data_IF_510836116164
#
_entry.id   IF_510836116164
#
_cell.length_a   1.000
_cell.length_b   1.000
_cell.length_c   1.000
_cell.angle_alpha   90.00
_cell.angle_beta   90.00
_cell.angle_gamma   90.00
#
_symmetry.space_group_name_H-M   'P 1'
#
loop_
_entity.id
_entity.type
_entity.pdbx_description
1 polymer ?
#
# COMPACT_ATOMS: atom_id res chain seq x y z
N UNK A 1 7.41 4.73 13.28
CA UNK A 1 8.80 5.40 12.41
C UNK A 1 8.84 6.35 11.52
N UNK A 2 9.23 6.94 10.58
CA UNK A 2 8.43 8.18 9.58
C UNK A 2 8.02 7.84 8.43
N UNK A 3 7.09 8.13 8.40
CA UNK A 3 6.04 7.97 7.23
C UNK A 3 6.27 9.32 6.12
N UNK A 4 7.77 8.43 5.09
CA UNK A 4 7.89 9.21 3.97
C UNK A 4 6.30 9.57 3.42
N UNK A 5 5.75 10.75 2.99
CA UNK A 5 4.47 10.58 2.39
C UNK A 5 4.84 11.10 0.39
N UNK A 6 3.86 10.32 -0.51
CA UNK A 6 3.81 10.12 -1.65
C UNK A 6 2.89 10.84 -2.38
N UNK A 7 2.82 11.08 -3.43
CA UNK A 7 1.42 11.68 -4.26
C UNK A 7 0.86 10.39 -4.18
N UNK A 8 -0.53 10.56 -3.67
CA UNK A 8 -1.45 9.55 -3.40
C UNK A 8 -1.72 8.96 -4.91
N UNK A 9 -1.65 7.30 -4.69
CA UNK A 9 -1.69 6.28 -5.93
C UNK A 9 -3.18 5.43 -5.64
N UNK A 10 -3.99 5.94 -6.56
CA UNK A 10 -5.63 5.54 -6.43
C UNK A 10 -5.22 4.10 -7.20
N UNK A 11 -5.79 3.34 -6.19
CA UNK A 11 -5.59 1.52 -7.15
C UNK A 11 -7.00 0.85 -6.37
N UNK A 12 -7.79 -0.32 -6.68
CA UNK A 12 -8.63 -1.51 -6.55
C UNK A 12 -8.16 -2.53 -6.43
N UNK A 13 -8.45 -2.46 -4.52
CA UNK A 13 -8.23 -3.68 -3.97
C UNK A 13 -9.15 -4.97 -5.04
N UNK A 14 -8.26 -6.22 -4.45
CA UNK A 14 -8.62 -7.79 -4.95
C UNK A 14 -10.22 -8.10 -5.45
N UNK A 15 -11.03 -7.19 -3.88
CA UNK A 15 -12.39 -7.27 -3.84
C UNK A 15 -13.28 -6.26 -4.13
N UNK A 16 -12.60 -5.12 -5.05
CA UNK A 16 -13.14 -4.53 -5.51
C UNK A 16 -13.73 -3.00 -5.28
N UNK A 17 -12.97 -2.62 -3.87
CA UNK A 17 -12.82 -1.51 -2.90
C UNK A 17 -11.86 -0.76 -3.49
N UNK A 18 -12.48 1.11 -3.62
CA UNK A 18 -11.43 1.63 -3.95
C UNK A 18 -10.16 2.03 -2.23
N UNK A 19 -8.90 2.16 -3.00
CA UNK A 19 -7.61 2.01 -2.11
C UNK A 19 -7.19 3.38 -2.48
N UNK A 20 -6.71 3.95 -1.87
CA UNK A 20 -5.39 4.54 -2.08
C UNK A 20 -4.17 4.58 -1.06
N UNK A 21 -3.32 4.54 -1.62
CA UNK A 21 -1.88 4.39 -1.38
C UNK A 21 -0.93 5.84 -1.28
N UNK A 22 -0.86 6.40 0.05
CA UNK A 22 0.02 7.46 0.47
C UNK A 22 1.21 7.84 0.66
N UNK A 23 1.94 6.71 1.24
CA UNK A 23 3.37 7.20 2.16
C UNK A 23 4.11 5.44 1.81
N UNK A 24 5.09 5.80 2.14
CA UNK A 24 6.29 4.45 2.47
C UNK A 24 6.80 4.25 3.72
N UNK A 25 7.04 3.54 4.66
CA UNK A 25 7.75 3.21 6.21
C UNK A 25 9.06 1.98 5.00
N UNK A 26 10.13 2.53 4.92
CA UNK A 26 10.83 1.72 4.59
C UNK A 26 11.59 0.71 6.07
N UNK A 27 11.42 1.08 6.80
CA UNK A 27 11.67 0.45 8.24
C UNK A 27 10.93 -0.63 8.61
N UNK A 28 9.75 -0.54 7.99
CA UNK A 28 8.59 -1.89 8.44
C UNK A 28 8.48 -2.91 7.19
N UNK A 29 8.08 -3.82 7.52
CA UNK A 29 7.66 -5.10 6.49
C UNK A 29 6.42 -4.77 5.86
N UNK A 30 5.74 -4.05 6.49
CA UNK A 30 4.31 -3.38 5.46
C UNK A 30 4.88 -1.80 5.22
N UNK A 31 5.44 -1.62 4.70
CA UNK A 31 6.25 -0.69 4.62
C UNK A 31 5.11 0.80 3.63
N UNK A 32 3.78 0.17 2.86
CA UNK A 32 3.33 0.72 2.07
C UNK A 32 1.89 1.10 3.24
N UNK A 33 1.79 2.63 3.23
CA UNK A 33 1.04 3.08 3.77
C UNK A 33 -0.07 3.74 2.98
N UNK A 34 -1.47 3.19 3.34
CA UNK A 34 -2.56 4.21 2.77
C UNK A 34 -4.17 3.66 3.55
N UNK A 35 -5.00 3.72 2.71
CA UNK A 35 -6.34 3.51 3.32
C UNK A 35 -7.57 3.08 1.86
N UNK A 36 -8.58 2.61 2.59
CA UNK A 36 -9.64 2.22 1.64
C UNK A 36 -10.57 2.53 2.24
N UNK A 37 -11.27 3.08 0.95
CA UNK A 37 -13.01 3.56 0.85
C UNK A 37 -13.86 2.65 0.88
N UNK A 38 -14.29 2.19 1.85
CA UNK A 38 -15.90 1.38 2.14
C UNK A 38 -16.64 2.24 2.64
N UNK A 39 -17.81 1.44 2.39
CA UNK A 39 -19.47 2.41 2.79
C UNK A 39 -19.61 3.01 4.00
N UNK A 40 -18.86 2.08 4.86
CA UNK A 40 -18.62 2.72 6.60
C UNK A 40 -17.23 3.86 6.67
N UNK A 41 -16.61 4.45 5.34
CA UNK A 41 -15.82 5.30 5.56
C UNK A 41 -14.53 5.28 5.75
N UNK A 42 -13.23 5.45 5.60
CA UNK A 42 -11.69 5.00 4.96
C UNK A 42 -11.19 4.45 6.28
N UNK A 43 -11.05 3.27 6.00
CA UNK A 43 -10.08 2.42 6.75
C UNK A 43 -8.69 2.31 6.69
N UNK A 44 -7.96 2.91 7.69
CA UNK A 44 -5.78 3.39 7.60
C UNK A 44 -5.47 1.36 7.06
N UNK A 45 -4.85 0.96 5.86
CA UNK A 45 -4.75 0.14 5.69
C UNK A 45 -3.18 0.08 5.67
N UNK A 46 -1.99 -1.13 5.58
CA UNK A 46 -0.61 -1.15 5.38
C UNK A 46 -0.94 -2.15 4.35
N UNK A 47 0.27 -2.31 3.69
CA UNK A 47 0.81 -3.28 2.38
C UNK A 47 2.29 -3.57 2.61
N UNK A 48 2.63 -4.71 2.35
CA UNK A 48 3.95 -5.21 1.66
C UNK A 48 4.81 -4.63 0.26
N UNK A 49 5.21 -5.05 0.18
CA UNK A 49 5.61 -4.84 -1.09
C UNK A 49 5.40 -5.94 -2.34
N UNK A 50 4.55 -6.89 -1.57
CA UNK A 50 3.69 -7.80 -2.29
C UNK A 50 2.31 -7.54 -2.84
N UNK A 51 1.74 -6.35 -1.65
CA UNK A 51 0.67 -6.09 -2.07
C UNK A 51 -0.37 -6.09 -1.29
N UNK A 52 0.52 -7.12 -0.10
CA UNK A 52 -0.61 -7.78 0.92
C UNK A 52 -0.74 -7.56 2.38
N UNK A 53 -1.73 -7.32 2.77
CA UNK A 53 -2.14 -6.81 4.11
C UNK A 53 -2.80 -7.72 5.28
N UNK A 54 -1.47 -8.00 5.53
CA UNK A 54 -1.54 -9.12 6.85
C UNK A 54 -2.34 -9.54 7.96
N UNK A 55 -3.00 -7.91 8.19
CA UNK A 55 -3.83 -7.79 9.13
C UNK A 55 -5.17 -7.30 9.08
N UNK A 56 -5.61 -8.10 7.78
CA UNK A 56 -6.91 -7.59 7.10
C UNK A 56 -7.62 -8.81 6.60
N UNK A 57 -8.60 -8.83 5.64
CA UNK A 57 -9.28 -10.05 4.92
C UNK A 57 -8.14 -10.16 3.61
N UNK A 58 -8.10 -10.95 2.64
CA UNK A 58 -7.14 -10.85 1.18
C UNK A 58 -7.64 -10.54 0.21
N UNK A 59 -9.51 -10.56 0.66
CA UNK A 59 -10.04 -9.36 -0.62
C UNK A 59 -9.30 -7.98 -0.37
N UNK A 60 -8.76 -7.36 0.54
CA UNK A 60 -8.13 -5.48 0.32
C UNK A 60 -6.47 -5.83 0.15
N UNK A 61 -6.15 -6.70 -0.08
CA UNK A 61 -4.85 -6.95 -1.29
C UNK A 61 -4.60 -5.88 -2.59
N UNK A 62 -3.93 -5.42 -2.74
CA UNK A 62 -3.39 -4.74 -4.15
C UNK A 62 -2.63 -5.57 -4.69
N UNK A 63 -2.84 -4.91 -6.12
CA UNK A 63 -2.05 -5.55 -7.37
C UNK A 63 -1.13 -4.46 -7.86
N UNK A 64 0.18 -5.27 -7.41
CA UNK A 64 1.28 -4.40 -7.36
C UNK A 64 2.02 -4.10 -8.48
N UNK A 65 1.34 -4.82 -9.61
CA UNK A 65 1.66 -4.81 -11.28
C UNK A 65 1.01 -4.25 -12.02
N UNK A 66 0.82 -2.65 -11.20
CA UNK A 66 0.68 -1.52 -12.21
C UNK A 66 1.75 -0.49 -12.05
N UNK A 67 1.66 0.00 -13.20
CA UNK A 67 3.01 1.11 -13.30
C UNK A 67 3.54 2.05 -11.94
N UNK A 68 2.79 2.33 -11.81
CA UNK A 68 3.01 3.67 -10.24
C UNK A 68 3.02 2.76 -9.08
N UNK A 69 2.91 1.65 -9.09
CA UNK A 69 2.92 0.94 -7.51
C UNK A 69 4.61 -0.29 -7.93
N UNK A 70 4.64 -0.49 -9.09
CA UNK A 70 5.85 -1.08 -9.43
C UNK A 70 7.10 0.49 -9.00
N UNK A 71 6.84 1.04 -9.61
CA UNK A 71 7.52 2.58 -9.78
C UNK A 71 7.87 2.80 -8.53
N UNK A 72 6.91 2.92 -7.44
CA UNK A 72 6.48 2.94 -6.11
C UNK A 72 7.77 1.86 -5.32
N UNK A 73 7.17 0.05 -5.53
CA UNK A 73 8.26 -0.52 -4.62
C UNK A 73 9.67 -0.09 -5.11
N UNK A 74 10.33 -0.38 -6.70
CA UNK A 74 11.24 0.37 -6.45
C UNK A 74 11.99 1.22 -5.98
N UNK A 75 11.40 2.58 -5.47
CA UNK A 75 11.71 3.87 -4.68
C UNK A 75 11.86 3.57 -3.50
N UNK A 76 10.88 2.40 -2.49
CA UNK A 76 10.90 1.72 -1.38
C UNK A 76 12.04 0.63 -1.37
N UNK A 77 12.58 -0.05 -2.06
CA UNK A 77 13.61 -0.81 -2.09
C UNK A 77 14.95 -0.10 -2.29
N UNK A 78 15.25 1.25 -3.04
CA UNK A 78 15.85 2.17 -2.79
C UNK A 78 16.22 3.10 -1.08
N UNK A 79 15.06 3.06 -0.77
CA UNK A 79 14.91 3.54 0.96
C UNK A 79 15.28 2.70 1.56
N UNK A 80 15.24 1.42 1.54
CA UNK A 80 15.73 0.69 2.43
C UNK A 80 14.81 -0.65 2.88
N UNK A 81 13.93 -0.07 1.75
CA UNK A 81 12.88 -1.68 2.70
C UNK A 81 13.12 -2.99 1.77
N UNK A 82 12.87 -3.81 3.13
CA UNK A 82 12.43 -5.56 2.93
C UNK A 82 11.69 -5.98 2.25
N UNK A 83 11.20 -6.74 1.46
CA UNK A 83 9.86 -7.83 0.95
C UNK A 83 9.76 -8.47 2.78
#
# INVERSE_FOLDING_TARGET
MATLKIFPIEVTTQGGHSAVVNGIDPTNSDCLHGSINSAGGTIPVRWDLHGIARNQSPGVNINMHIEELEALSELAKKLGAQP
#
